data_IF_877737228503
#
_entry.id   IF_877737228503
#
_cell.length_a   1.000
_cell.length_b   1.000
_cell.length_c   1.000
_cell.angle_alpha   90.00
_cell.angle_beta   90.00
_cell.angle_gamma   90.00
#
_symmetry.space_group_name_H-M   'P 1'
#
loop_
_entity.id
_entity.type
_entity.pdbx_description
1 polymer ?
#
# COMPACT_ATOMS: atom_id res chain seq x y z
N UNK A 1 8.19 1.22 -10.98
CA UNK A 1 6.87 1.28 -11.52
C UNK A 1 6.58 2.53 -11.27
N UNK A 2 5.35 3.03 -11.93
CA UNK A 2 5.27 4.59 -11.64
C UNK A 2 4.52 4.69 -10.22
N UNK A 3 4.71 5.87 -9.45
CA UNK A 3 3.93 5.94 -7.86
C UNK A 3 2.30 6.09 -8.59
N UNK A 4 1.83 5.25 -7.73
CA UNK A 4 0.29 5.62 -7.55
C UNK A 4 -0.48 6.57 -6.72
N UNK A 5 -0.78 7.49 -6.97
CA UNK A 5 -1.91 8.94 -5.92
C UNK A 5 -2.92 8.26 -5.85
N UNK A 6 -3.13 8.31 -4.26
CA UNK A 6 -4.98 8.11 -4.01
C UNK A 6 -5.19 8.81 -3.26
N UNK A 7 -6.63 9.23 -2.64
CA UNK A 7 -7.43 9.88 -1.99
C UNK A 7 -7.61 9.12 -1.35
N UNK A 8 -7.47 8.74 0.25
CA UNK A 8 -8.12 8.02 1.49
C UNK A 8 -8.81 9.08 2.13
N UNK A 9 -10.40 8.88 2.66
CA UNK A 9 -10.04 9.45 4.01
C UNK A 9 -10.46 10.82 4.04
N UNK A 10 -10.29 12.10 2.97
CA UNK A 10 -9.83 12.65 2.69
C UNK A 10 -7.84 13.65 3.17
N UNK A 11 -7.28 12.47 3.04
CA UNK A 11 -5.98 12.34 2.82
C UNK A 11 -5.42 11.87 1.79
N UNK A 12 -4.72 12.62 0.87
CA UNK A 12 -3.90 12.41 -0.46
C UNK A 12 -2.54 11.10 0.35
N UNK A 13 -2.43 10.21 -0.34
CA UNK A 13 -1.56 9.20 -0.35
C UNK A 13 -0.67 8.52 -1.68
N UNK A 14 0.55 8.93 -1.54
CA UNK A 14 1.27 8.48 -3.03
C UNK A 14 1.93 6.91 -2.49
N UNK A 15 2.09 6.38 -3.42
CA UNK A 15 2.47 4.73 -3.17
C UNK A 15 3.54 4.48 -4.52
N UNK A 16 4.69 4.10 -3.44
CA UNK A 16 5.76 3.86 -4.75
C UNK A 16 6.06 2.22 -4.54
N UNK A 17 6.34 1.90 -5.62
CA UNK A 17 6.62 -0.04 -5.50
C UNK A 17 7.91 -0.26 -5.91
N UNK A 18 8.84 -0.58 -4.93
CA UNK A 18 9.74 -1.31 -5.38
C UNK A 18 9.63 -3.03 -5.48
N UNK A 19 10.69 -3.22 -6.11
CA UNK A 19 10.93 -4.92 -5.90
C UNK A 19 11.99 -5.38 -5.65
N UNK A 20 11.93 -5.84 -4.52
CA UNK A 20 13.14 -6.65 -3.75
C UNK A 20 13.20 -8.03 -3.98
N UNK A 21 14.15 -8.60 -3.83
CA UNK A 21 14.33 -10.07 -3.79
C UNK A 21 13.12 -10.61 -3.40
N UNK A 22 12.49 -11.45 -4.24
CA UNK A 22 11.07 -11.85 -3.83
C UNK A 22 9.98 -11.53 -3.27
N UNK A 23 10.00 -9.86 -3.24
CA UNK A 23 9.29 -9.47 -3.00
C UNK A 23 8.23 -8.36 -3.14
N UNK A 24 7.20 -7.87 -3.17
CA UNK A 24 7.38 -6.20 -3.40
C UNK A 24 7.03 -5.53 -2.32
N UNK A 25 7.72 -4.06 -2.10
CA UNK A 25 7.40 -3.21 -1.04
C UNK A 25 6.69 -2.19 -1.37
N UNK A 26 5.43 -1.86 -1.29
CA UNK A 26 5.01 -0.65 -1.14
C UNK A 26 5.19 0.86 0.01
N UNK A 27 5.54 1.32 -0.48
CA UNK A 27 6.29 2.98 0.35
C UNK A 27 4.85 3.83 0.23
N UNK A 28 3.98 3.24 0.90
CA UNK A 28 2.93 4.73 1.18
C UNK A 28 3.65 5.86 1.40
N UNK A 29 3.45 6.77 1.14
CA UNK A 29 3.51 8.49 1.79
C UNK A 29 2.54 9.09 1.91
N UNK A 30 2.10 9.80 3.32
CA UNK A 30 0.93 10.73 3.06
C UNK A 30 1.19 12.05 3.09
N UNK A 31 0.70 12.72 2.08
CA UNK A 31 1.20 14.05 1.72
C UNK A 31 0.97 14.94 2.83
N UNK A 32 -0.20 14.88 3.61
CA UNK A 32 -0.52 15.74 4.59
C UNK A 32 0.31 15.74 5.56
N UNK A 33 1.50 14.69 6.21
CA UNK A 33 2.00 15.21 7.42
C UNK A 33 3.72 14.50 7.12
N UNK A 34 3.85 14.29 5.74
CA UNK A 34 4.91 13.48 5.32
C UNK A 34 5.23 11.38 6.07
N UNK A 35 4.23 11.48 6.68
CA UNK A 35 4.09 10.26 7.19
C UNK A 35 4.37 9.22 6.16
N UNK A 36 5.79 8.26 5.86
CA UNK A 36 6.12 7.30 5.16
C UNK A 36 6.10 5.59 6.12
N UNK A 37 5.07 5.06 5.27
CA UNK A 37 4.97 3.83 6.11
C UNK A 37 5.52 2.52 4.48
N UNK A 38 5.87 1.60 5.26
CA UNK A 38 6.21 0.51 4.23
C UNK A 38 5.79 -0.82 4.07
N UNK A 39 5.15 -1.37 3.39
CA UNK A 39 4.38 -2.55 3.40
C UNK A 39 5.09 -3.51 2.55
N UNK A 40 5.38 -4.58 3.11
CA UNK A 40 6.38 -5.80 2.19
C UNK A 40 5.20 -6.67 1.84
N UNK A 41 5.28 -7.09 0.70
CA UNK A 41 3.87 -7.70 -0.56
C UNK A 41 5.01 -9.09 -0.34
N UNK A 42 5.06 -10.32 0.06
CA UNK A 42 5.64 -11.43 -0.47
C UNK A 42 4.79 -11.73 -1.29
N UNK A 43 5.61 -12.66 -2.32
CA UNK A 43 5.17 -12.85 -3.92
C UNK A 43 3.98 -14.46 -3.92
N UNK A 44 3.47 -14.49 -2.68
CA UNK A 44 2.36 -15.23 -2.41
C UNK A 44 0.84 -15.18 -2.19
N UNK A 45 0.38 -15.81 -2.00
CA UNK A 45 -1.11 -16.20 -2.13
C UNK A 45 -1.84 -14.74 -2.16
N UNK A 46 -2.63 -14.25 -3.56
CA UNK A 46 -3.05 -12.93 -3.82
C UNK A 46 -2.31 -12.01 -4.35
N UNK A 47 -1.73 -12.69 -4.67
CA UNK A 47 -0.48 -11.74 -5.63
C UNK A 47 -0.44 -12.02 -7.21
N UNK A 48 -1.56 -11.47 -7.96
CA UNK A 48 -1.22 -11.48 -9.56
C UNK A 48 -0.20 -11.81 -10.61
N UNK A 49 0.22 -11.91 -10.52
CA UNK A 49 1.52 -11.69 -11.72
C UNK A 49 0.97 -11.10 -12.92
N UNK A 50 0.11 -11.44 -13.55
CA UNK A 50 -0.58 -10.67 -14.36
C UNK A 50 -1.04 -9.72 -14.05
N UNK A 51 -1.48 -8.85 -13.33
CA UNK A 51 -1.87 -7.56 -12.91
C UNK A 51 -1.54 -7.16 -11.22
N UNK A 52 0.26 -6.79 -11.57
CA UNK A 52 0.67 -6.84 -9.98
C UNK A 52 0.43 -5.81 -9.84
N UNK A 53 0.06 -4.84 -10.33
CA UNK A 53 0.19 -3.39 -10.01
C UNK A 53 -1.75 -3.31 -9.60
N UNK A 54 -2.58 -3.94 -9.92
CA UNK A 54 -3.74 -3.51 -9.15
C UNK A 54 -3.80 -4.64 -7.55
N UNK A 55 -3.23 -6.09 -7.99
CA UNK A 55 -2.91 -6.61 -6.57
C UNK A 55 -2.33 -5.99 -5.32
N UNK A 56 -1.13 -5.18 -5.67
CA UNK A 56 -0.65 -4.08 -4.78
C UNK A 56 -1.45 -2.85 -4.76
N UNK A 57 -2.29 -2.35 -5.44
CA UNK A 57 -3.13 -1.19 -5.45
C UNK A 57 -4.19 -1.22 -4.06
N UNK A 58 -4.65 -2.75 -4.08
CA UNK A 58 -6.04 -3.59 -3.33
C UNK A 58 -5.43 -3.38 -2.05
N UNK A 59 -3.86 -4.06 -2.14
CA UNK A 59 -3.37 -4.42 -0.45
C UNK A 59 -3.18 -3.23 0.08
N UNK A 60 -2.70 -2.11 -0.73
CA UNK A 60 -2.28 -0.73 -0.12
C UNK A 60 -3.75 0.06 -0.03
N UNK A 61 -4.54 -0.01 -0.49
CA UNK A 61 -6.15 0.44 -0.01
C UNK A 61 -6.77 -0.11 0.92
N UNK A 62 -6.60 -1.52 1.15
CA UNK A 62 -7.10 -2.13 2.16
C UNK A 62 -6.34 -1.90 4.04
N UNK A 63 -4.65 -1.90 3.69
CA UNK A 63 -3.86 -1.11 4.34
C UNK A 63 -4.44 -0.02 5.30
N UNK A 64 -4.33 1.07 3.96
CA UNK A 64 -4.81 2.40 4.66
C UNK A 64 -6.14 2.65 4.85
N UNK A 65 -7.11 2.12 4.59
CA UNK A 65 -8.14 1.70 5.05
C UNK A 65 -7.59 1.33 6.47
N UNK A 66 -7.13 0.70 6.83
CA UNK A 66 -6.53 0.11 8.19
C UNK A 66 -5.81 1.32 8.89
N UNK A 67 -5.36 2.14 8.12
CA UNK A 67 -4.81 3.36 9.45
C UNK A 67 -6.03 4.30 9.59
N UNK A 68 -6.85 4.46 8.57
CA UNK A 68 -7.78 5.79 8.58
C UNK A 68 -8.58 5.56 10.56
N UNK A 69 -8.85 4.15 10.54
CA UNK A 69 -9.86 3.35 11.26
C UNK A 69 -9.01 3.23 12.88
N UNK A 70 -8.07 4.53 12.69
CA UNK A 70 -7.08 3.47 13.64
C UNK A 70 -6.22 2.06 14.27
N UNK A 71 -5.40 1.53 15.03
CA UNK A 71 -5.22 0.19 14.64
C UNK A 71 -6.42 -0.49 15.04
N UNK A 72 -6.62 -1.99 14.35
CA UNK A 72 -7.61 -2.73 14.58
C UNK A 72 -7.79 -3.05 16.20
N UNK A 73 -8.53 -2.71 16.27
CA UNK A 73 -9.49 -2.95 17.94
C UNK A 73 -9.84 -4.69 17.80
N UNK A 74 -8.54 -5.63 17.94
CA UNK A 74 -8.70 -7.19 17.64
C UNK A 74 -10.08 -7.26 18.51
N UNK A 75 -11.16 -8.02 18.25
CA UNK A 75 -12.07 -8.27 19.10
C UNK A 75 -12.53 -9.89 18.77
#
# INVERSE_FOLDING_TARGET
MEPHRFEQDGEAYEVRFERVDGAWVAHIRRVADDALRSLAFPDGVGYAADDVRGSLIAGCEAAAASFADGPPTRH
#
